data_IF_354100100162
#
_entry.id   IF_354100100162
#
_cell.length_a   1.000
_cell.length_b   1.000
_cell.length_c   1.000
_cell.angle_alpha   90.00
_cell.angle_beta   90.00
_cell.angle_gamma   90.00
#
_symmetry.space_group_name_H-M   'P 1'
#
loop_
_entity.id
_entity.type
_entity.pdbx_description
1 polymer ?
#
# COMPACT_ATOMS: atom_id res chain seq x y z
N UNK A 1 0.49 26.80 6.80
CA UNK A 1 -0.22 25.60 6.47
C UNK A 1 0.38 24.29 6.36
N UNK A 2 1.25 23.90 5.86
CA UNK A 2 2.24 22.81 5.92
C UNK A 2 2.63 22.29 7.16
N UNK A 3 3.24 23.70 7.78
CA UNK A 3 3.54 23.37 9.39
C UNK A 3 2.67 22.92 10.20
N UNK A 4 1.31 23.25 9.97
CA UNK A 4 0.33 22.86 10.94
C UNK A 4 -0.10 21.46 10.80
N UNK A 5 -0.29 20.76 9.33
CA UNK A 5 -0.37 19.07 9.20
C UNK A 5 0.71 18.40 9.56
N UNK A 6 2.07 18.56 9.31
CA UNK A 6 3.23 18.43 10.39
C UNK A 6 3.11 18.05 11.80
N UNK A 7 3.00 19.31 12.31
CA UNK A 7 2.56 19.22 13.67
C UNK A 7 1.65 18.32 14.31
N UNK A 8 0.50 17.97 13.52
CA UNK A 8 -1.37 17.25 13.91
C UNK A 8 -0.27 16.09 13.79
N UNK A 9 0.18 15.85 12.73
CA UNK A 9 0.65 14.03 12.80
C UNK A 9 1.62 14.21 13.44
N UNK A 10 2.73 14.92 14.10
CA UNK A 10 3.73 14.80 15.18
C UNK A 10 3.05 14.59 16.51
N UNK A 11 2.27 15.33 16.80
CA UNK A 11 1.61 15.01 17.93
C UNK A 11 0.56 14.02 18.47
N UNK A 12 -0.30 13.31 17.32
CA UNK A 12 -0.88 12.47 17.42
C UNK A 12 0.32 11.14 17.35
N UNK A 13 1.28 11.01 16.69
CA UNK A 13 2.33 10.03 16.89
C UNK A 13 2.96 10.45 18.69
N UNK A 14 3.26 11.45 19.05
CA UNK A 14 3.66 11.20 20.43
C UNK A 14 2.99 11.02 21.40
N UNK A 15 1.40 11.60 21.57
CA UNK A 15 0.71 10.84 22.45
C UNK A 15 0.51 9.37 22.23
N UNK A 16 0.42 9.03 21.01
CA UNK A 16 0.59 7.30 20.70
C UNK A 16 2.02 6.98 21.16
N UNK A 17 3.21 7.33 21.83
CA UNK A 17 4.25 6.56 22.05
C UNK A 17 4.40 6.65 23.59
N UNK A 18 2.95 7.79 24.41
CA UNK A 18 3.11 7.74 26.03
C UNK A 18 1.93 6.84 25.80
N UNK A 19 1.13 6.02 24.91
CA UNK A 19 -0.18 5.14 25.21
C UNK A 19 -1.34 5.64 25.17
N UNK A 20 -1.55 7.30 25.37
CA UNK A 20 -2.60 7.75 25.31
C UNK A 20 -3.30 7.88 23.53
N UNK A 21 -4.39 6.44 23.34
CA UNK A 21 -4.99 6.39 22.14
C UNK A 21 -6.19 7.39 22.39
N UNK A 22 -6.21 7.78 23.01
CA UNK A 22 -8.03 8.25 23.23
C UNK A 22 -7.89 9.89 22.88
N UNK A 23 -6.57 10.54 23.27
CA UNK A 23 -6.59 11.54 22.69
C UNK A 23 -6.06 11.95 21.30
N UNK A 24 -4.78 10.87 20.70
CA UNK A 24 -4.23 11.18 19.42
C UNK A 24 -5.63 10.91 18.83
N UNK A 25 -6.55 9.93 19.36
CA UNK A 25 -7.66 9.78 17.97
C UNK A 25 -8.79 11.03 18.08
N UNK A 26 -8.92 11.83 19.65
CA UNK A 26 -9.69 13.06 19.35
C UNK A 26 -8.76 14.22 18.46
N UNK A 27 -7.77 13.94 18.55
CA UNK A 27 -6.86 15.06 17.73
C UNK A 27 -6.86 15.32 16.25
N UNK A 28 -7.02 13.34 15.95
CA UNK A 28 -6.91 12.61 14.72
C UNK A 28 -8.35 13.16 14.07
N UNK A 29 -9.35 12.77 14.71
CA UNK A 29 -10.64 13.07 14.31
C UNK A 29 -11.35 14.64 13.77
N UNK A 30 -10.70 15.53 14.69
CA UNK A 30 -11.10 16.88 14.78
C UNK A 30 -10.49 17.36 13.45
N UNK A 31 -8.84 17.25 13.35
CA UNK A 31 -8.09 17.18 12.11
C UNK A 31 -8.81 16.90 10.87
N UNK A 32 -9.35 15.29 10.81
CA UNK A 32 -9.59 14.89 9.39
C UNK A 32 -11.31 15.51 9.45
N UNK A 33 -11.91 16.26 10.08
CA UNK A 33 -13.23 16.94 9.94
C UNK A 33 -13.17 18.28 9.17
N UNK A 34 -11.68 19.07 9.61
CA UNK A 34 -11.22 20.15 8.84
C UNK A 34 -10.69 19.76 7.81
N UNK A 35 -10.16 18.76 7.78
CA UNK A 35 -9.13 18.46 6.59
C UNK A 35 -9.59 16.69 5.84
N UNK A 36 -10.72 16.96 4.73
CA UNK A 36 -11.41 15.52 4.68
C UNK A 36 -10.01 15.08 3.05
N UNK A 37 -9.71 13.86 3.46
CA UNK A 37 -8.58 13.47 2.18
C UNK A 37 -7.48 13.44 2.61
N UNK A 38 -6.94 13.69 3.54
CA UNK A 38 -5.53 13.62 3.90
C UNK A 38 -5.21 12.25 4.67
N UNK A 39 -4.61 11.78 3.30
CA UNK A 39 -4.49 10.24 3.74
C UNK A 39 -3.64 10.20 4.72
N UNK A 40 -2.69 11.00 5.41
CA UNK A 40 -2.12 10.47 6.25
C UNK A 40 -2.65 10.30 7.74
N UNK A 41 -3.54 11.57 7.94
CA UNK A 41 -4.86 11.27 9.45
C UNK A 41 -5.25 9.62 9.37
N UNK A 42 -5.85 9.10 7.89
CA UNK A 42 -6.67 7.95 7.98
C UNK A 42 -5.73 6.55 8.00
N UNK A 43 -4.74 6.82 7.58
CA UNK A 43 -3.45 5.73 7.85
C UNK A 43 -3.15 5.62 9.54
N UNK A 44 -2.94 7.15 10.12
CA UNK A 44 -2.93 7.16 11.52
C UNK A 44 -4.06 6.21 12.22
N UNK A 45 -5.43 6.96 11.69
CA UNK A 45 -6.57 5.68 12.29
C UNK A 45 -6.84 4.61 12.41
N UNK A 46 -5.85 4.22 10.86
CA UNK A 46 -5.79 2.42 10.93
C UNK A 46 -4.59 1.84 11.63
N UNK A 47 -3.66 2.17 11.40
CA UNK A 47 -2.62 1.95 12.60
C UNK A 47 -2.79 2.12 14.06
N UNK A 48 -4.11 2.83 14.58
CA UNK A 48 -4.58 2.74 15.92
C UNK A 48 -5.55 1.36 15.91
N UNK A 49 -5.85 1.23 14.94
CA UNK A 49 -6.85 0.23 14.91
C UNK A 49 -6.27 -1.17 14.96
N UNK A 50 -4.97 -0.99 14.04
CA UNK A 50 -4.21 -2.40 14.21
C UNK A 50 -3.56 -2.74 15.54
N UNK A 51 -2.57 -1.79 15.77
CA UNK A 51 -2.00 -1.80 17.26
C UNK A 51 -2.63 -2.10 18.36
N UNK A 52 -4.24 -1.83 18.08
CA UNK A 52 -4.81 -2.19 19.34
C UNK A 52 -5.49 -4.09 18.79
N UNK A 53 -5.89 -4.59 17.96
CA UNK A 53 -5.52 -5.40 17.79
C UNK A 53 -4.78 -6.67 18.22
N UNK A 54 -3.29 -6.03 17.71
CA UNK A 54 -2.12 -6.65 18.08
C UNK A 54 -1.77 -7.13 19.57
N UNK A 55 -2.61 -6.36 20.43
CA UNK A 55 -2.63 -6.28 22.02
C UNK A 55 -3.47 -7.26 22.33
N UNK A 56 -4.88 -7.74 21.61
CA UNK A 56 -5.63 -8.97 21.63
C UNK A 56 -4.27 -10.29 21.71
N UNK A 57 -5.25 -10.93 22.60
CA UNK A 57 -5.02 -12.25 22.57
C UNK A 57 -5.39 -12.73 21.35
N UNK A 58 -6.40 -12.61 20.68
CA UNK A 58 -6.83 -13.02 19.05
C UNK A 58 -7.10 -11.57 18.26
N UNK A 59 -5.94 -11.46 17.67
CA UNK A 59 -6.35 -10.62 17.22
C UNK A 59 -7.33 -10.31 15.81
N UNK A 60 -8.14 -9.36 16.23
CA UNK A 60 -9.51 -9.11 15.45
C UNK A 60 -9.12 -7.93 14.44
N UNK A 61 -8.96 -8.00 12.88
CA UNK A 61 -8.51 -7.10 11.84
C UNK A 61 -9.93 -6.58 11.38
N UNK A 62 -10.55 -7.32 11.49
CA UNK A 62 -11.76 -6.41 10.72
C UNK A 62 -11.98 -4.85 10.80
N UNK A 63 -12.11 -4.66 11.86
CA UNK A 63 -11.91 -2.84 12.22
C UNK A 63 -11.28 -2.06 11.16
N UNK A 64 -9.65 -3.14 10.68
CA UNK A 64 -8.64 -2.18 9.97
C UNK A 64 -8.36 -2.69 8.54
N UNK A 65 -9.29 -3.74 8.18
CA UNK A 65 -9.98 -4.10 6.73
C UNK A 65 -11.08 -3.08 6.51
N UNK A 66 -11.99 -3.24 7.34
CA UNK A 66 -13.42 -2.55 6.83
C UNK A 66 -12.85 -0.96 6.57
N UNK A 67 -12.48 -0.70 6.69
CA UNK A 67 -11.46 0.63 7.45
C UNK A 67 -10.83 1.23 6.01
N UNK A 68 -9.95 0.45 5.52
CA UNK A 68 -9.87 0.49 4.24
C UNK A 68 -10.41 0.16 2.84
N UNK A 69 -11.42 -0.67 2.91
CA UNK A 69 -12.30 -0.97 2.03
C UNK A 69 -13.17 0.00 1.93
N UNK A 70 -13.55 0.94 3.07
CA UNK A 70 -14.52 1.88 2.96
C UNK A 70 -13.21 3.28 2.35
N UNK A 71 -12.24 3.29 2.54
CA UNK A 71 -11.47 4.26 1.60
C UNK A 71 -11.78 3.54 0.36
N UNK A 72 -11.42 2.95 -0.04
CA UNK A 72 -10.85 1.97 -1.30
C UNK A 72 -12.47 2.15 -2.55
N UNK A 73 -13.38 2.30 -1.46
CA UNK A 73 -14.70 2.10 -2.07
C UNK A 73 -15.88 3.00 -2.35
N UNK A 74 -15.30 4.13 -1.22
CA UNK A 74 -15.88 5.94 -1.32
C UNK A 74 -16.05 6.24 -2.63
N UNK A 75 -17.01 7.15 -3.03
CA UNK A 75 -17.54 7.49 -4.02
C UNK A 75 -16.14 9.10 -4.04
N UNK A 76 -16.46 9.40 -2.55
CA UNK A 76 -15.67 10.81 -2.52
C UNK A 76 -13.86 10.39 -2.17
N UNK A 77 -13.26 9.42 -2.74
CA UNK A 77 -12.08 9.02 -2.54
C UNK A 77 -10.93 9.51 -4.10
N UNK A 78 -10.22 10.50 -4.31
CA UNK A 78 -9.89 10.09 -5.52
C UNK A 78 -8.95 9.12 -6.09
N UNK A 79 -9.40 8.89 -7.05
CA UNK A 79 -8.34 7.82 -7.57
C UNK A 79 -7.29 7.28 -7.32
N UNK A 80 -6.67 8.09 -7.47
CA UNK A 80 -4.47 8.21 -6.70
C UNK A 80 -4.78 7.84 -5.63
N UNK A 81 -5.33 8.31 -4.99
CA UNK A 81 -6.15 8.19 -3.30
C UNK A 81 -6.69 6.82 -2.96
N UNK A 82 -7.53 6.27 -3.65
CA UNK A 82 -7.64 4.57 -4.11
C UNK A 82 -7.05 3.51 -3.80
N UNK A 83 -5.82 3.98 -5.21
CA UNK A 83 -5.32 3.30 -5.72
C UNK A 83 -3.91 3.15 -4.30
N UNK A 84 -3.42 4.28 -3.66
CA UNK A 84 -2.67 4.28 -2.17
C UNK A 84 -3.08 3.45 -1.61
N UNK A 85 -4.64 3.43 -0.90
CA UNK A 85 -4.98 2.53 0.31
C UNK A 85 -4.76 1.58 -0.29
N UNK A 86 -4.81 0.86 -1.64
CA UNK A 86 -5.41 -0.35 -2.03
C UNK A 86 -3.78 -0.95 -2.18
N UNK A 87 -2.55 -0.41 -2.21
CA UNK A 87 -1.19 -0.82 -1.56
C UNK A 87 -0.95 -1.12 -0.31
N UNK A 88 -1.90 -0.33 0.44
CA UNK A 88 -1.77 -0.28 1.92
C UNK A 88 -2.05 -1.32 2.50
N UNK A 89 -3.51 -1.83 1.70
CA UNK A 89 -4.35 -3.20 2.26
C UNK A 89 -3.60 -4.27 2.00
N UNK A 90 -2.56 -4.33 0.58
CA UNK A 90 -2.38 -5.38 0.22
C UNK A 90 -1.21 -5.54 0.75
N UNK A 91 0.26 -4.52 1.18
CA UNK A 91 1.00 -4.61 2.46
C UNK A 91 0.25 -4.96 3.58
N UNK A 92 -0.70 -4.89 4.12
CA UNK A 92 -1.37 -5.31 5.15
C UNK A 92 -1.08 -6.53 4.97
N UNK A 93 -2.06 -7.09 4.67
CA UNK A 93 -2.68 -8.51 3.79
C UNK A 93 -1.14 -9.76 4.05
N UNK A 94 -0.10 -8.95 3.19
CA UNK A 94 1.14 -9.88 3.11
C UNK A 94 2.02 -9.61 4.28
N UNK A 95 1.85 -8.49 4.80
CA UNK A 95 3.09 -8.80 6.25
C UNK A 95 2.48 -9.31 7.56
N UNK A 96 1.44 -8.73 7.51
CA UNK A 96 0.77 -9.37 9.16
C UNK A 96 -0.09 -10.29 8.87
N UNK A 97 -1.15 -10.89 7.78
CA UNK A 97 -1.74 -11.64 7.81
C UNK A 97 -1.10 -12.88 7.09
N UNK A 98 0.35 -13.02 6.22
CA UNK A 98 0.63 -13.39 5.38
C UNK A 98 0.10 -14.57 4.37
N UNK A 99 -1.17 -13.26 3.41
CA UNK A 99 -2.11 -13.94 3.11
C UNK A 99 -1.65 -12.98 1.40
N UNK A 100 -0.97 -13.67 0.78
CA UNK A 100 -0.57 -13.07 -0.39
C UNK A 100 -1.49 -13.21 -1.73
N UNK A 101 -1.94 -14.47 -1.57
CA UNK A 101 -2.99 -14.43 -2.79
C UNK A 101 -4.28 -13.17 -2.21
N UNK A 102 -4.66 -12.70 -1.58
CA UNK A 102 -5.40 -11.85 -1.31
C UNK A 102 -4.49 -10.41 -1.36
N UNK A 103 -3.51 -10.62 -1.17
CA UNK A 103 -2.78 -8.98 -1.24
C UNK A 103 -2.60 -8.64 -3.16
N UNK A 104 -1.93 -9.79 -3.90
CA UNK A 104 -1.92 -9.68 -4.95
C UNK A 104 -3.20 -9.60 -5.70
N UNK A 105 -4.44 -10.27 -5.65
CA UNK A 105 -5.95 -9.85 -5.71
C UNK A 105 -5.95 -8.62 -5.80
N UNK A 106 -5.64 -7.87 -4.26
CA UNK A 106 -6.07 -6.35 -4.44
C UNK A 106 -5.16 -5.15 -4.67
N UNK A 107 -4.29 -5.41 -5.38
CA UNK A 107 -3.03 -4.54 -6.37
C UNK A 107 -4.05 -4.98 -7.89
N UNK A 108 -4.21 -6.48 -8.19
CA UNK A 108 -4.68 -6.35 -9.62
C UNK A 108 -5.75 -6.03 -9.95
N UNK A 109 -6.73 -6.01 -9.14
CA UNK A 109 -8.00 -4.99 -9.31
C UNK A 109 -8.12 -3.87 -9.00
N UNK A 110 -6.98 -3.18 -7.95
CA UNK A 110 -6.94 -2.14 -8.27
C UNK A 110 -6.22 -1.38 -9.89
N UNK A 111 -5.50 -2.05 -10.25
CA UNK A 111 -4.93 -2.18 -11.66
C UNK A 111 -6.18 -2.21 -12.52
N UNK A 112 -7.06 -3.01 -12.69
CA UNK A 112 -7.94 -3.06 -13.70
C UNK A 112 -8.79 -1.18 -13.66
N UNK A 113 -8.60 -0.63 -12.57
CA UNK A 113 -9.56 0.74 -12.34
C UNK A 113 -8.30 1.97 -12.59
N UNK A 114 -6.95 1.68 -12.45
CA UNK A 114 -5.99 2.49 -12.55
C UNK A 114 -4.61 1.80 -13.25
N UNK A 115 -4.84 1.61 -14.36
CA UNK A 115 -3.76 0.88 -14.99
C UNK A 115 -2.49 0.94 -14.85
N UNK A 116 -2.55 2.37 -15.30
CA UNK A 116 -0.79 3.34 -15.52
C UNK A 116 -0.23 3.33 -14.09
N UNK A 117 -1.14 3.27 -13.00
CA UNK A 117 -0.46 3.53 -11.51
C UNK A 117 0.84 2.93 -11.31
N UNK A 118 2.12 4.02 -11.19
CA UNK A 118 3.37 3.42 -10.76
C UNK A 118 3.70 2.57 -9.36
N UNK A 119 2.77 3.21 -8.73
CA UNK A 119 2.98 2.84 -7.07
C UNK A 119 2.72 1.16 -7.17
N UNK A 120 1.35 1.02 -7.88
CA UNK A 120 0.90 -0.58 -8.01
C UNK A 120 1.38 -1.35 -8.47
N UNK A 121 2.01 -0.43 -10.16
CA UNK A 121 2.73 -1.63 -10.56
C UNK A 121 3.82 -2.36 -9.96
N UNK A 122 4.94 -1.29 -9.24
CA UNK A 122 5.73 -1.54 -8.83
C UNK A 122 5.64 -2.63 -7.28
N UNK A 123 4.19 -2.32 -6.79
CA UNK A 123 3.75 -3.50 -5.69
C UNK A 123 3.26 -4.67 -6.14
N UNK A 124 3.01 -5.21 -7.75
CA UNK A 124 2.97 -6.23 -8.34
C UNK A 124 4.36 -6.72 -8.60
N UNK A 125 5.28 -5.99 -9.19
CA UNK A 125 6.53 -6.88 -9.07
C UNK A 125 7.41 -7.11 -7.41
N UNK A 126 7.21 -6.09 -6.72
CA UNK A 126 7.71 -6.99 -5.65
C UNK A 126 6.99 -7.86 -4.80
N UNK A 127 5.41 -7.77 -5.06
CA UNK A 127 5.05 -9.28 -4.81
C UNK A 127 5.66 -10.80 -5.06
N UNK A 128 6.03 -10.10 -6.61
CA UNK A 128 6.52 -11.58 -6.94
C UNK A 128 7.71 -11.84 -6.93
N UNK A 129 8.86 -10.87 -6.52
CA UNK A 129 10.06 -11.35 -6.71
C UNK A 129 10.13 -11.65 -5.33
N UNK A 130 9.38 -11.29 -4.09
CA UNK A 130 9.16 -11.90 -2.61
C UNK A 130 8.59 -13.08 -2.31
N UNK A 131 7.85 -13.46 -3.42
CA UNK A 131 7.50 -14.93 -3.58
C UNK A 131 8.46 -16.37 -2.64
N UNK A 132 7.85 -16.90 -1.57
CA UNK A 132 8.46 -17.38 -1.33
C UNK A 132 9.01 -19.10 -1.99
N UNK A 133 8.31 -19.39 -2.60
CA UNK A 133 8.21 -20.17 -3.82
C UNK A 133 8.19 -19.24 -5.14
N UNK A 134 10.07 -18.65 -5.04
CA UNK A 134 9.99 -18.02 -6.11
C UNK A 134 10.26 -18.07 -7.54
N UNK A 135 9.43 -17.58 -8.72
CA UNK A 135 8.91 -17.97 -9.70
C UNK A 135 9.82 -16.70 -10.71
N UNK A 136 11.24 -17.21 -11.75
CA UNK A 136 11.30 -15.92 -12.14
C UNK A 136 10.98 -15.75 -13.38
N UNK A 137 9.83 -16.39 -13.90
CA UNK A 137 9.01 -16.22 -15.22
C UNK A 137 7.77 -15.15 -14.11
N UNK A 138 7.52 -15.85 -13.13
CA UNK A 138 6.43 -14.39 -12.78
C UNK A 138 6.48 -13.16 -12.31
N UNK A 139 8.40 -12.63 -12.30
CA UNK A 139 9.12 -11.50 -11.98
C UNK A 139 9.16 -11.06 -13.52
N UNK A 140 9.57 -11.52 -14.13
CA UNK A 140 9.81 -11.22 -15.54
C UNK A 140 8.00 -10.69 -16.18
N UNK A 141 6.89 -11.82 -16.05
CA UNK A 141 5.87 -11.42 -16.78
C UNK A 141 5.17 -10.05 -15.88
N UNK A 142 5.76 -9.45 -14.56
CA UNK A 142 5.15 -8.81 -13.36
C UNK A 142 5.84 -7.43 -14.37
N UNK A 143 7.29 -7.34 -14.79
CA UNK A 143 7.84 -6.72 -15.51
C UNK A 143 7.11 -6.31 -16.92
N UNK A 144 7.08 -6.92 -17.50
CA UNK A 144 6.56 -7.00 -18.56
C UNK A 144 4.81 -6.39 -18.96
N UNK A 145 4.41 -6.97 -17.81
CA UNK A 145 3.24 -6.10 -17.79
C UNK A 145 3.30 -4.68 -17.18
N UNK A 146 3.91 -4.18 -16.53
CA UNK A 146 4.69 -2.63 -16.03
C UNK A 146 5.02 -1.70 -17.57
N UNK A 147 6.10 -2.78 -18.31
CA UNK A 147 6.12 -1.60 -19.30
C UNK A 147 5.36 -1.98 -20.56
N UNK A 148 4.44 -2.85 -20.70
CA UNK A 148 3.46 -2.73 -21.81
C UNK A 148 2.25 -1.91 -21.23
N UNK A 149 2.13 -1.55 -19.85
CA UNK A 149 1.16 -0.27 -19.73
C UNK A 149 1.36 1.38 -20.28
N UNK A 150 0.35 1.85 -20.42
CA UNK A 150 0.40 3.56 -20.72
C UNK A 150 0.95 4.35 -19.85
N UNK A 151 2.19 4.10 -19.36
CA UNK A 151 3.32 4.93 -18.76
C UNK A 151 4.15 5.46 -19.30
N UNK A 152 4.80 6.79 -18.53
CA UNK A 152 5.67 7.36 -19.68
C UNK A 152 6.56 6.65 -20.30
N UNK A 153 7.36 7.29 -21.01
CA UNK A 153 8.87 6.01 -21.60
C UNK A 153 9.62 6.52 -20.89
N UNK A 154 9.82 7.40 -20.13
CA UNK A 154 11.06 7.50 -18.84
C UNK A 154 10.56 6.06 -17.80
N UNK A 155 9.71 5.76 -17.10
CA UNK A 155 8.84 4.84 -16.57
C UNK A 155 9.34 3.51 -17.07
N UNK A 156 8.72 3.42 -18.68
CA UNK A 156 9.14 2.04 -19.20
C UNK A 156 10.53 1.99 -19.17
N UNK A 157 11.40 3.12 -19.06
CA UNK A 157 12.73 2.58 -19.13
C UNK A 157 13.33 2.15 -18.12
N UNK A 158 13.30 2.86 -17.32
CA UNK A 158 13.11 2.50 -15.82
C UNK A 158 13.23 1.04 -15.31
N UNK A 159 11.97 0.52 -15.72
CA UNK A 159 11.03 -1.15 -15.69
C UNK A 159 11.69 -2.01 -16.43
N UNK A 160 12.34 -1.55 -17.76
CA UNK A 160 13.19 -1.93 -18.99
C UNK A 160 14.52 -2.57 -17.66
N UNK A 161 15.25 -1.57 -17.32
CA UNK A 161 16.44 -1.36 -16.93
C UNK A 161 16.98 -2.72 -16.05
N UNK A 162 15.61 -2.57 -14.59
CA UNK A 162 15.20 -3.22 -13.33
C UNK A 162 15.11 -4.25 -14.04
N UNK A 163 14.24 -4.84 -15.34
CA UNK A 163 13.98 -6.32 -15.46
C UNK A 163 15.20 -7.20 -16.10
N UNK A 164 16.36 -6.09 -16.78
CA UNK A 164 17.64 -6.53 -17.48
C UNK A 164 18.41 -6.58 -16.09
N UNK A 165 18.47 -6.19 -15.04
CA UNK A 165 19.32 -5.97 -13.93
C UNK A 165 19.45 -7.63 -13.38
N UNK A 166 17.55 -7.81 -12.58
CA UNK A 166 17.25 -9.06 -12.62
C UNK A 166 17.47 -10.00 -13.63
N UNK A 167 17.48 -10.42 -14.73
CA UNK A 167 17.82 -10.91 -15.74
C UNK A 167 19.59 -11.73 -15.56
N UNK A 168 20.19 -10.40 -15.24
CA UNK A 168 22.06 -10.46 -15.67
C UNK A 168 22.11 -11.15 -13.78
N UNK A 169 21.71 -10.75 -12.62
CA UNK A 169 21.86 -11.11 -11.16
C UNK A 169 21.48 -12.70 -11.36
N UNK A 170 19.57 -12.90 -11.70
CA UNK A 170 18.82 -14.05 -11.12
C UNK A 170 18.31 -15.25 -12.16
N UNK A 171 18.49 -14.31 -13.52
CA UNK A 171 18.03 -15.49 -14.61
C UNK A 171 19.43 -16.82 -14.55
N UNK A 172 18.47 -18.21 -14.95
CA UNK A 172 19.46 -19.12 -15.06
C UNK A 172 19.83 -19.39 -16.56
N UNK A 173 18.90 -18.50 -17.45
CA UNK A 173 18.71 -18.72 -18.75
C UNK A 173 19.18 -17.72 -19.59
N UNK A 174 20.19 -17.21 -20.27
CA UNK A 174 20.59 -16.45 -21.16
C UNK A 174 19.46 -16.22 -22.76
N UNK A 175 18.89 -16.84 -22.93
CA UNK A 175 18.05 -16.51 -24.00
C UNK A 175 16.61 -15.93 -23.93
N UNK A 176 16.49 -15.50 -22.98
CA UNK A 176 15.26 -14.42 -22.25
C UNK A 176 14.69 -13.52 -23.59
#
# INVERSE_FOLDING_TARGET
MADYKVKVVWMSAWQLRYGNYAEAGSILNSFRRKHPGYAAVELRLIGMLRRRADAERSPDYSGVINKFEKLIHSSDTPRHLSSYYSVKLARFHLKTRNDRRLAEKIIRRALERDRDNIQLLLQLIDLAFTNPEFSQTAVIEAFDFAIKSNISDADKLQFSQRKLDFLEDLSYDIDV
#
